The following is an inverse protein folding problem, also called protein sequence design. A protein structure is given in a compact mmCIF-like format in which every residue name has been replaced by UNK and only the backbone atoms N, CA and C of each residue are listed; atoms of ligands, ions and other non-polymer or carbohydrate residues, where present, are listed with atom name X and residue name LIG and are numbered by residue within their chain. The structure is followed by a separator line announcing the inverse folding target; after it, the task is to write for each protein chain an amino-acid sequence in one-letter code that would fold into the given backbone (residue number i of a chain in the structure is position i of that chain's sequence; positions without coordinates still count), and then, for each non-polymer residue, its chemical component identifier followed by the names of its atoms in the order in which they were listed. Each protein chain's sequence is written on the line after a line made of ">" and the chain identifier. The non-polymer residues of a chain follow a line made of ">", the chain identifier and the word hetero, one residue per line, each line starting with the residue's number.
data_IF_138749142023
#
_entry.id   IF_138749142023
#
_cell.length_a   1.000
_cell.length_b   1.000
_cell.length_c   1.000
_cell.angle_alpha   90.00
_cell.angle_beta   90.00
_cell.angle_gamma   90.00
#
_symmetry.space_group_name_H-M   'P 1'
#
loop_
_entity.id
_entity.type
_entity.pdbx_description
1 polymer ?
#
# COMPACT_ATOMS: atom_id res chain seq x y z
N UNK A 1 4.32 15.52 -3.60
CA UNK A 1 4.26 14.35 -2.40
C UNK A 1 3.91 12.82 -2.59
N UNK A 2 4.68 11.97 -2.72
CA UNK A 2 4.95 10.63 -3.10
C UNK A 2 4.37 9.75 -1.61
N UNK A 3 3.12 9.15 -1.73
CA UNK A 3 2.65 8.38 -0.61
C UNK A 3 2.35 6.87 -1.14
N UNK A 4 3.37 5.81 -0.58
CA UNK A 4 3.23 4.78 -1.14
C UNK A 4 2.61 4.10 0.39
N UNK A 5 1.41 3.61 0.02
CA UNK A 5 1.27 1.85 0.71
C UNK A 5 1.78 1.03 0.97
N UNK A 6 2.79 1.05 1.90
CA UNK A 6 3.60 -0.07 1.72
C UNK A 6 3.27 -1.36 2.30
N UNK A 7 2.92 -2.08 1.70
CA UNK A 7 2.17 -3.70 2.34
C UNK A 7 3.55 -4.28 1.48
N UNK A 8 4.62 -4.27 1.09
CA UNK A 8 5.53 -5.51 0.79
C UNK A 8 4.42 -6.61 -0.85
N UNK A 9 3.59 -6.11 -1.30
CA UNK A 9 3.02 -7.10 -2.00
C UNK A 9 2.39 -5.99 -3.27
N UNK A 10 2.50 -7.14 -4.51
CA UNK A 10 1.29 -6.99 -5.33
C UNK A 10 -0.05 -6.95 -5.24
N UNK A 11 -0.16 -5.84 -4.45
CA UNK A 11 -1.63 -6.20 -3.64
C UNK A 11 -3.14 -6.79 -4.50
N UNK A 12 -3.18 -6.05 -5.48
CA UNK A 12 -4.43 -6.65 -5.92
C UNK A 12 -3.91 -8.30 -6.86
N UNK A 13 -2.87 -8.44 -7.10
CA UNK A 13 -2.46 -9.82 -7.27
C UNK A 13 -2.51 -11.12 -6.47
N UNK A 14 -2.33 -10.58 -5.08
CA UNK A 14 -2.25 -11.43 -3.93
C UNK A 14 -3.85 -11.33 -3.87
N UNK A 15 -4.54 -10.63 -3.58
CA UNK A 15 -6.27 -10.50 -3.15
C UNK A 15 -6.68 -11.26 -4.35
N UNK A 16 -6.00 -11.70 -5.67
CA UNK A 16 -7.28 -12.45 -6.17
C UNK A 16 -6.64 -14.06 -6.26
N UNK A 17 -4.67 -13.80 -5.90
CA UNK A 17 -4.47 -15.56 -5.76
C UNK A 17 -5.25 -15.82 -4.55
N UNK A 18 -5.90 -15.05 -3.47
CA UNK A 18 -6.53 -15.30 -2.04
C UNK A 18 -7.86 -15.63 -2.30
N UNK A 19 -8.40 -14.91 -2.90
CA UNK A 19 -10.02 -15.05 -2.82
C UNK A 19 -10.47 -16.20 -4.70
N UNK A 20 -9.73 -16.49 -6.03
CA UNK A 20 -10.12 -17.16 -6.44
C UNK A 20 -8.67 -18.15 -7.21
N UNK A 21 -7.62 -18.33 -6.39
CA UNK A 21 -6.91 -19.50 -6.41
C UNK A 21 -6.34 -19.91 -5.32
N UNK A 22 -7.33 -20.49 -4.59
CA UNK A 22 -7.16 -20.78 -3.32
C UNK A 22 -5.95 -20.79 -2.58
N UNK A 23 -5.50 -19.54 -2.45
CA UNK A 23 -4.48 -18.35 -1.61
C UNK A 23 -3.10 -19.30 -2.00
N UNK A 24 -2.95 -19.38 -3.17
CA UNK A 24 -1.85 -20.29 -3.89
C UNK A 24 -0.96 -18.71 -4.31
N UNK A 25 -0.59 -18.66 -3.22
CA UNK A 25 0.37 -16.83 -3.31
C UNK A 25 1.79 -17.92 -4.40
N UNK A 26 2.14 -16.94 -5.09
CA UNK A 26 2.88 -16.80 -6.13
C UNK A 26 3.64 -15.51 -6.56
N UNK A 27 4.87 -15.50 -6.87
CA UNK A 27 5.63 -13.99 -6.72
C UNK A 27 5.01 -13.31 -6.68
N UNK A 28 4.12 -13.08 -5.86
CA UNK A 28 3.08 -11.75 -5.54
C UNK A 28 4.10 -10.60 -3.95
N UNK A 29 4.77 -11.85 -3.00
CA UNK A 29 5.58 -10.94 -2.25
C UNK A 29 6.67 -10.04 -2.63
N UNK A 30 6.95 -8.87 -2.19
CA UNK A 30 8.60 -8.27 -2.39
C UNK A 30 9.48 -7.85 -1.45
N UNK A 31 9.94 -9.10 -1.21
CA UNK A 31 11.12 -9.41 -0.69
C UNK A 31 12.68 -8.46 -0.73
N UNK A 32 13.28 -7.85 -2.03
CA UNK A 32 13.99 -7.32 -2.05
C UNK A 32 13.41 -5.43 -2.54
N UNK A 33 12.71 -5.12 -1.93
CA UNK A 33 12.25 -3.82 -2.21
C UNK A 33 13.27 -3.08 -1.52
N UNK A 34 13.70 -2.18 -2.13
CA UNK A 34 14.35 -0.41 -1.58
C UNK A 34 13.97 -0.01 -0.53
N UNK A 35 15.40 0.47 0.39
CA UNK A 35 14.76 1.36 1.57
C UNK A 35 14.18 2.85 0.73
N UNK A 36 13.03 2.79 0.64
CA UNK A 36 11.94 3.95 -0.49
C UNK A 36 12.96 5.41 0.28
N UNK A 37 12.70 5.39 2.06
CA UNK A 37 13.43 6.45 2.35
C UNK A 37 15.16 7.36 2.03
N UNK A 38 15.80 6.24 2.08
CA UNK A 38 17.10 5.73 1.68
C UNK A 38 17.15 6.52 0.11
N UNK A 39 16.57 5.82 -0.66
CA UNK A 39 15.89 5.82 -2.30
C UNK A 39 16.15 7.83 -2.12
N UNK A 40 14.69 8.22 -1.66
CA UNK A 40 14.61 9.62 -1.89
C UNK A 40 15.72 10.38 -1.33
N UNK A 41 16.18 10.18 -0.15
CA UNK A 41 17.61 10.89 0.07
C UNK A 41 18.51 10.99 -0.26
N UNK A 42 19.05 10.18 -1.40
CA UNK A 42 19.94 9.63 -2.20
C UNK A 42 19.56 10.93 -3.35
N UNK A 43 18.20 10.85 -4.13
CA UNK A 43 17.92 11.97 -4.96
C UNK A 43 17.91 13.83 -4.20
N UNK A 44 17.88 13.49 -2.86
CA UNK A 44 18.42 14.95 -2.86
C UNK A 44 16.62 15.19 -2.18
N UNK A 45 15.91 14.53 -2.03
CA UNK A 45 14.50 14.80 -1.39
C UNK A 45 14.47 14.12 0.12
N UNK A 46 13.18 14.62 0.52
CA UNK A 46 13.10 14.19 2.22
C UNK A 46 12.18 12.89 1.88
N UNK A 47 12.72 11.92 2.59
CA UNK A 47 11.80 10.65 3.03
C UNK A 47 11.14 10.39 4.43
N UNK A 48 10.23 9.96 4.62
CA UNK A 48 9.43 9.82 5.57
C UNK A 48 8.82 8.14 5.75
N UNK A 49 9.18 7.57 6.77
CA UNK A 49 9.02 6.17 7.60
C UNK A 49 7.38 6.16 8.23
N UNK A 50 6.65 5.84 8.12
CA UNK A 50 5.48 5.84 9.02
C UNK A 50 5.20 4.41 9.37
N UNK A 51 5.38 3.94 10.25
CA UNK A 51 5.34 2.31 10.75
C UNK A 51 3.63 2.22 12.13
N UNK A 52 3.54 3.18 12.17
CA UNK A 52 2.13 3.36 13.50
C UNK A 52 1.32 4.45 13.11
N UNK A 53 -0.10 3.89 13.69
CA UNK A 53 -1.09 4.73 13.16
C UNK A 53 -1.04 6.55 13.41
N UNK A 54 -0.93 6.38 14.30
CA UNK A 54 -0.37 7.33 15.77
C UNK A 54 1.04 8.71 14.99
N UNK A 55 1.74 7.89 14.18
CA UNK A 55 2.26 8.88 13.27
C UNK A 55 1.88 9.18 11.93
N UNK A 56 0.83 9.16 11.90
CA UNK A 56 0.52 9.25 10.12
C UNK A 56 0.29 10.87 10.02
N UNK A 57 -0.34 11.70 11.22
CA UNK A 57 -0.90 12.83 10.94
C UNK A 57 0.85 13.53 11.41
N UNK A 58 1.36 13.34 12.16
CA UNK A 58 2.80 14.37 12.42
C UNK A 58 3.79 14.07 10.87
N UNK A 59 3.42 12.98 10.34
CA UNK A 59 4.07 12.71 8.83
C UNK A 59 3.71 13.46 7.72
N UNK A 60 2.02 13.48 7.55
CA UNK A 60 1.44 14.75 6.78
C UNK A 60 1.55 15.49 7.12
N UNK A 61 1.85 16.50 8.46
CA UNK A 61 1.94 17.20 8.30
C UNK A 61 3.59 18.09 8.42
N UNK A 62 4.42 17.29 8.24
CA UNK A 62 5.99 17.00 8.27
C UNK A 62 6.10 17.57 6.51
N UNK A 63 5.42 16.45 5.88
CA UNK A 63 5.52 16.82 4.28
C UNK A 63 4.82 17.34 3.56
N UNK A 64 3.10 17.84 4.11
CA UNK A 64 2.37 19.18 3.72
C UNK A 64 2.70 20.75 3.96
N UNK A 65 3.15 20.70 5.33
CA UNK A 65 3.28 22.14 5.99
C UNK A 65 4.40 22.40 6.07
N UNK A 66 5.24 21.47 7.02
CA UNK A 66 7.10 22.04 7.04
C UNK A 66 7.82 21.89 6.32
N UNK A 67 7.68 20.75 4.93
CA UNK A 67 8.23 20.46 3.90
C UNK A 67 7.38 20.75 2.65
N UNK A 68 6.52 21.78 2.20
CA UNK A 68 5.46 22.33 1.06
C UNK A 68 5.95 22.31 -0.26
N UNK A 69 7.16 22.69 -0.41
CA UNK A 69 7.75 23.16 -1.44
C UNK A 69 8.96 22.04 -1.66
N UNK A 70 9.19 20.81 -0.75
CA UNK A 70 9.98 20.00 -1.01
C UNK A 70 9.26 19.05 -1.65
N UNK A 71 9.91 17.84 -2.69
CA UNK A 71 9.90 16.29 -2.97
C UNK A 71 9.72 15.74 -1.63
N UNK A 72 8.50 15.25 -1.19
CA UNK A 72 8.41 14.03 -0.37
C UNK A 72 7.95 12.61 -0.77
N UNK A 73 8.57 11.53 -0.10
CA UNK A 73 8.36 10.61 -0.28
C UNK A 73 7.57 9.95 1.31
N UNK A 74 6.44 9.79 1.71
CA UNK A 74 5.98 9.05 2.71
C UNK A 74 5.85 7.15 2.30
N UNK A 75 6.67 6.43 3.21
CA UNK A 75 6.69 4.91 2.72
C UNK A 75 5.80 4.54 3.99
N UNK A 76 4.70 4.39 3.82
CA UNK A 76 3.55 4.11 5.00
C UNK A 76 3.57 2.51 5.11
N UNK A 77 3.63 2.15 6.20
CA UNK A 77 3.74 0.54 6.33
C UNK A 77 2.19 0.62 6.54
N UNK A 78 1.62 -0.68 5.78
CA UNK A 78 0.22 -1.10 5.71
C UNK A 78 0.29 -2.51 6.60
N UNK A 79 -1.01 -2.94 6.21
CA UNK A 79 -1.53 -4.64 6.99
C UNK A 79 -1.20 -5.46 5.56
N UNK A 80 -0.59 -6.39 5.71
CA UNK A 80 0.00 -7.25 3.94
C UNK A 80 -1.63 -7.91 4.15
N UNK A 81 -2.28 -8.03 4.99
CA UNK A 81 -3.63 -9.17 4.93
C UNK A 81 -4.64 -8.57 4.39
N UNK A 82 -5.16 -6.78 4.46
CA UNK A 82 -6.28 -5.95 3.85
C UNK A 82 -5.97 -6.35 2.79
N UNK A 83 -7.54 -6.95 2.30
CA UNK A 83 -8.05 -6.68 0.62
C UNK A 83 -8.85 -4.88 0.46
N UNK A 84 -9.20 -5.17 -0.89
CA UNK A 84 -9.65 -3.95 -1.21
C UNK A 84 -11.19 -4.14 -1.54
N UNK A 85 -12.16 -3.59 -0.62
CA UNK A 85 -13.81 -3.80 -1.31
C UNK A 85 -14.29 -2.95 -1.39
N UNK A 86 -15.65 -2.61 -1.85
CA UNK A 86 -15.99 -3.57 -2.51
C UNK A 86 -15.39 -3.77 -4.14
N UNK A 87 -15.30 -4.68 -5.03
CA UNK A 87 -14.47 -5.57 -5.69
C UNK A 87 -15.69 -6.60 -6.89
N UNK A 88 -15.51 -5.75 -8.18
CA UNK A 88 -16.19 -6.70 -9.30
C UNK A 88 -15.61 -7.21 -9.76
N UNK A 89 -15.84 -8.75 -9.21
CA UNK A 89 -15.15 -10.02 -10.18
C UNK A 89 -15.05 -10.16 -11.32
N UNK A 90 -14.07 -10.62 -12.25
CA UNK A 90 -14.58 -11.38 -13.63
C UNK A 90 -15.41 -11.19 -14.07
N UNK A 91 -15.88 -11.07 -14.94
CA UNK A 91 -17.48 -11.38 -15.60
C UNK A 91 -18.46 -11.27 -15.15
N UNK A 92 -18.38 -9.97 -13.65
CA UNK A 92 -19.30 -10.02 -12.94
C UNK A 92 -19.76 -8.28 -13.26
N UNK A 93 -21.20 -8.69 -13.22
CA UNK A 93 -22.31 -6.55 -12.92
C UNK A 93 -21.81 -6.03 -11.54
N UNK A 94 -21.92 -4.75 -11.65
CA UNK A 94 -21.86 -3.97 -11.10
C UNK A 94 -22.79 -4.63 -10.16
N UNK A 95 -23.81 -5.36 -10.27
CA UNK A 95 -24.61 -5.50 -9.26
C UNK A 95 -24.11 -7.07 -8.32
N UNK A 96 -23.49 -7.32 -8.77
CA UNK A 96 -22.85 -8.49 -8.38
C UNK A 96 -22.00 -8.18 -7.53
N UNK A 97 -21.09 -6.61 -7.39
CA UNK A 97 -20.01 -6.62 -6.24
C UNK A 97 -19.78 -8.05 -4.85
N UNK A 98 -18.81 -8.12 -4.47
CA UNK A 98 -18.24 -8.50 -3.15
C UNK A 98 -17.76 -7.47 -2.82
N UNK A 99 -18.73 -7.64 -1.74
CA UNK A 99 -18.74 -6.43 -0.58
C UNK A 99 -17.85 -6.46 0.90
N UNK A 100 -17.12 -7.97 0.85
CA UNK A 100 -16.23 -7.94 1.66
C UNK A 100 -15.90 -9.45 1.95
N UNK A 101 -14.61 -10.22 2.99
CA UNK A 101 -14.59 -11.35 2.63
C UNK A 101 -15.58 -12.38 3.30
N UNK A 102 -16.82 -12.55 2.97
CA UNK A 102 -17.42 -12.97 3.13
C UNK A 102 -17.01 -14.94 3.37
N UNK A 103 -15.90 -15.02 2.77
CA UNK A 103 -15.71 -16.72 2.55
C UNK A 103 -14.11 -16.70 3.13
N UNK A 104 -13.68 -15.96 3.86
CA UNK A 104 -11.89 -15.78 4.24
C UNK A 104 -12.38 -16.35 6.07
#
# INVERSE_FOLDING_TARGET
>A
KIISLNNRYLGMVRQWQEMFYDRRYSQTYMDSLPDFVKLAEAYGHVGIRVERPEDVEPALRKAFVEHKDDLVFLDIRTSREANVFPMVAAGKGLSEMVLADENL
#
